data_IF_854142557887
#
_entry.id   IF_854142557887
#
_cell.length_a   1.000
_cell.length_b   1.000
_cell.length_c   1.000
_cell.angle_alpha   90.00
_cell.angle_beta   90.00
_cell.angle_gamma   90.00
#
_symmetry.space_group_name_H-M   'P 1'
#
loop_
_entity.id
_entity.type
_entity.pdbx_description
1 polymer ?
#
# COMPACT_ATOMS: atom_id res chain seq x y z
N UNK A 1 -12.17 16.92 12.56
CA UNK A 1 -13.05 16.09 11.65
C UNK A 1 -12.27 15.86 10.76
N UNK A 2 -12.18 14.63 10.27
CA UNK A 2 -11.70 14.31 8.82
C UNK A 2 -12.38 14.69 7.43
N UNK A 3 -11.20 15.26 6.69
CA UNK A 3 -11.68 15.79 5.03
C UNK A 3 -10.65 14.43 3.91
N UNK A 4 -11.19 14.38 3.07
CA UNK A 4 -9.93 13.66 2.15
C UNK A 4 -10.44 14.33 0.83
N UNK A 5 -9.82 14.17 0.14
CA UNK A 5 -9.91 15.01 -1.51
C UNK A 5 -10.54 13.46 -2.46
N UNK A 6 -11.48 13.87 -2.77
CA UNK A 6 -12.81 12.65 -3.48
C UNK A 6 -12.38 12.94 -4.94
N UNK A 7 -11.47 12.08 -5.72
CA UNK A 7 -11.16 12.25 -6.61
C UNK A 7 -12.33 12.39 -7.62
N UNK A 8 -13.79 11.98 -7.36
CA UNK A 8 -15.02 11.97 -7.98
C UNK A 8 -15.59 13.45 -8.06
N UNK A 9 -15.42 13.64 -6.68
CA UNK A 9 -15.92 15.48 -6.77
C UNK A 9 -14.54 16.16 -7.55
N UNK A 10 -13.48 16.00 -7.46
CA UNK A 10 -12.04 16.83 -7.52
C UNK A 10 -12.06 18.23 -6.53
N UNK A 11 -12.74 17.61 -5.30
CA UNK A 11 -11.96 18.83 -3.93
C UNK A 11 -12.09 17.55 -2.78
N UNK A 12 -11.42 18.61 -1.94
CA UNK A 12 -11.22 18.08 -0.09
C UNK A 12 -12.93 18.49 0.12
N UNK A 13 -13.60 17.47 0.70
CA UNK A 13 -14.80 17.26 1.41
C UNK A 13 -14.03 16.58 3.03
N UNK A 14 -15.72 16.90 3.61
CA UNK A 14 -15.42 16.83 5.36
C UNK A 14 -15.79 15.17 4.56
N UNK A 15 -15.32 14.23 5.70
CA UNK A 15 -15.39 12.85 5.50
C UNK A 15 -16.85 12.63 6.79
N UNK A 16 -17.82 12.14 6.21
CA UNK A 16 -19.27 11.86 6.96
C UNK A 16 -19.36 10.32 6.29
N UNK A 17 -19.22 8.86 7.39
CA UNK A 17 -19.29 7.41 7.02
C UNK A 17 -20.84 7.48 7.09
N UNK A 18 -21.75 6.89 6.09
CA UNK A 18 -22.63 6.04 5.99
C UNK A 18 -22.93 5.25 7.59
N UNK A 19 -22.02 4.67 8.22
CA UNK A 19 -22.22 4.24 9.70
C UNK A 19 -21.29 4.29 10.15
N UNK A 20 -21.15 5.73 10.87
CA UNK A 20 -19.82 5.23 12.54
C UNK A 20 -19.23 4.58 12.87
N UNK A 21 -19.93 3.76 13.14
CA UNK A 21 -19.82 2.17 13.62
C UNK A 21 -19.45 1.12 12.85
N UNK A 22 -19.51 1.13 11.50
CA UNK A 22 -18.94 0.11 10.54
C UNK A 22 -18.67 0.89 9.30
N UNK A 23 -17.61 1.36 9.50
CA UNK A 23 -17.10 2.71 8.27
C UNK A 23 -16.27 1.29 7.37
N UNK A 24 -16.57 1.28 5.89
CA UNK A 24 -15.86 0.45 5.20
C UNK A 24 -14.64 0.49 4.16
N UNK A 25 -13.74 0.20 4.30
CA UNK A 25 -13.07 0.99 3.34
C UNK A 25 -12.59 -0.28 2.38
N UNK A 26 -12.27 -0.21 0.68
CA UNK A 26 -11.83 -0.92 0.28
C UNK A 26 -10.70 -0.64 -0.23
N UNK A 27 -9.55 -1.14 -0.66
CA UNK A 27 -8.36 -0.92 -1.89
C UNK A 27 -7.91 -2.18 -2.70
N UNK A 28 -7.98 -1.63 -4.11
CA UNK A 28 -7.20 -2.99 -4.62
C UNK A 28 -5.89 -3.20 -4.13
N UNK A 29 -5.93 -4.74 -4.34
CA UNK A 29 -4.51 -5.19 -4.29
C UNK A 29 -3.59 -5.57 -4.71
N UNK A 30 -2.59 -6.44 -4.88
CA UNK A 30 -1.85 -6.52 -5.82
C UNK A 30 -2.02 -7.43 -6.44
N UNK A 31 -1.42 -7.99 -7.55
CA UNK A 31 -1.67 -9.22 -8.61
C UNK A 31 -0.47 -9.75 -8.36
N UNK A 32 -0.52 -10.76 -7.49
CA UNK A 32 0.65 -11.64 -7.53
C UNK A 32 1.44 -12.76 -8.31
N UNK A 33 1.73 -11.76 -9.37
CA UNK A 33 3.23 -12.69 -10.21
C UNK A 33 4.15 -12.50 -10.02
N UNK A 34 4.73 -11.44 -8.96
CA UNK A 34 6.40 -11.07 -9.02
C UNK A 34 6.55 -10.01 -7.98
N UNK A 35 7.69 -10.16 -7.60
CA UNK A 35 7.89 -9.33 -5.82
C UNK A 35 7.24 -8.00 -6.09
N UNK A 36 6.90 -7.34 -5.32
CA UNK A 36 6.01 -5.97 -5.37
C UNK A 36 7.39 -5.13 -5.52
N UNK A 37 7.19 -3.64 -5.95
CA UNK A 37 8.39 -2.85 -5.78
C UNK A 37 7.68 -1.87 -4.71
N UNK A 38 8.72 -0.40 -4.72
CA UNK A 38 8.61 0.19 -3.50
C UNK A 38 7.42 1.30 -4.41
N UNK A 39 6.93 1.27 -5.22
CA UNK A 39 5.60 2.12 -5.40
C UNK A 39 4.72 1.11 -5.17
N UNK A 40 4.45 0.01 -5.29
CA UNK A 40 3.17 -1.11 -4.74
C UNK A 40 3.18 -0.77 -3.51
N UNK A 41 4.24 -0.35 -2.95
CA UNK A 41 4.09 -0.02 -1.06
C UNK A 41 3.74 0.48 -0.78
N UNK A 42 3.63 2.14 -1.66
CA UNK A 42 3.53 3.21 -1.60
C UNK A 42 1.79 3.28 -0.91
N UNK A 43 0.65 2.83 -2.10
CA UNK A 43 -0.57 2.93 -1.39
C UNK A 43 -1.24 2.02 0.21
N UNK A 44 -0.46 0.55 0.01
CA UNK A 44 -0.26 -0.06 1.33
C UNK A 44 -0.07 0.98 2.23
N UNK A 45 1.00 1.60 2.50
CA UNK A 45 1.14 2.68 3.49
C UNK A 45 0.49 4.07 3.89
N UNK A 46 0.19 3.81 2.64
CA UNK A 46 -0.97 5.48 2.66
C UNK A 46 -2.61 4.81 3.41
N UNK A 47 -2.87 3.76 2.94
CA UNK A 47 -4.23 3.62 3.25
C UNK A 47 -4.14 2.58 4.71
N UNK A 48 -2.86 1.86 5.27
CA UNK A 48 -2.93 1.90 6.15
C UNK A 48 -2.59 3.49 7.65
N UNK A 49 -1.57 4.12 7.08
CA UNK A 49 -2.31 5.64 7.81
C UNK A 49 -3.63 6.25 7.86
N UNK A 50 -4.38 5.84 7.04
CA UNK A 50 -5.84 6.32 7.06
C UNK A 50 -6.40 5.61 7.81
N UNK A 51 -6.11 3.92 7.54
CA UNK A 51 -6.82 3.20 8.73
C UNK A 51 -6.68 3.43 10.01
N UNK A 52 -5.51 3.94 10.31
CA UNK A 52 -4.81 4.23 11.99
C UNK A 52 -6.13 5.37 11.95
N UNK A 53 -5.77 6.22 11.28
CA UNK A 53 -6.38 8.01 11.46
C UNK A 53 -8.11 7.37 12.00
N UNK A 54 -8.74 6.56 10.66
CA UNK A 54 -10.10 6.19 10.80
C UNK A 54 -10.59 5.38 12.29
N UNK A 55 -9.66 4.74 12.87
CA UNK A 55 -9.68 4.12 13.84
C UNK A 55 -9.30 4.37 15.46
N UNK A 56 -8.67 5.62 15.19
CA UNK A 56 -8.39 6.56 16.34
C UNK A 56 -9.57 7.73 16.61
N UNK A 57 -10.04 7.86 15.64
CA UNK A 57 -11.16 9.04 15.28
C UNK A 57 -12.33 8.05 15.54
N UNK A 58 -12.83 6.89 15.28
CA UNK A 58 -14.04 6.62 15.59
C UNK A 58 -14.36 5.12 16.38
N UNK A 59 -12.79 4.92 16.65
CA UNK A 59 -12.45 3.54 17.66
C UNK A 59 -11.92 2.70 16.74
N UNK A 60 -11.39 1.52 17.60
CA UNK A 60 -10.62 0.49 16.70
C UNK A 60 -11.23 -0.21 15.96
N UNK A 61 -12.75 -0.95 16.29
CA UNK A 61 -13.59 -1.39 15.68
C UNK A 61 -14.65 -0.94 14.69
N UNK A 62 -14.33 0.15 14.03
CA UNK A 62 -15.22 1.10 13.25
C UNK A 62 -15.24 0.63 12.42
N UNK A 63 -13.84 0.24 11.82
CA UNK A 63 -13.43 0.20 10.31
C UNK A 63 -13.21 -1.33 9.75
N UNK A 64 -14.29 -1.64 8.93
CA UNK A 64 -13.72 -2.65 8.30
C UNK A 64 -13.05 -2.22 6.77
N UNK A 65 -11.78 -2.69 6.89
CA UNK A 65 -10.28 -2.49 5.91
C UNK A 65 -10.42 -3.74 5.23
N UNK A 66 -10.57 -3.73 3.89
CA UNK A 66 -10.45 -4.92 2.81
C UNK A 66 -9.46 -4.72 1.81
N UNK A 67 -8.48 -5.40 1.61
CA UNK A 67 -7.73 -5.86 0.53
C UNK A 67 -7.40 -6.83 -0.39
N UNK A 68 -8.14 -6.80 -1.55
CA UNK A 68 -7.91 -8.24 -1.88
C UNK A 68 -6.67 -8.79 -2.45
N UNK A 69 -6.30 -9.97 -2.86
CA UNK A 69 -5.45 -10.48 -3.91
C UNK A 69 -5.67 -10.90 -4.87
N UNK A 70 -5.35 -10.56 -6.04
CA UNK A 70 -5.71 -11.05 -7.35
C UNK A 70 -4.26 -12.33 -7.22
N UNK A 71 -5.10 -13.44 -7.47
CA UNK A 71 -4.45 -14.42 -7.76
C UNK A 71 -5.10 -15.41 -9.02
N UNK A 72 -5.68 -14.53 -9.91
CA UNK A 72 -6.24 -15.06 -11.31
C UNK A 72 -5.65 -14.01 -12.16
N UNK A 73 -4.75 -14.46 -13.06
CA UNK A 73 -4.69 -13.37 -14.18
C UNK A 73 -3.66 -13.80 -15.19
N UNK A 74 -3.34 -13.23 -16.75
CA UNK A 74 -2.33 -13.94 -17.65
C UNK A 74 -1.42 -13.93 -17.32
N UNK A 75 -1.44 -12.73 -16.02
CA UNK A 75 0.72 -12.53 -15.87
C UNK A 75 0.98 -13.64 -14.95
N UNK A 76 0.34 -14.30 -14.11
CA UNK A 76 0.22 -15.51 -13.67
C UNK A 76 0.75 -16.27 -14.08
N UNK A 77 -0.68 -17.00 -15.23
CA UNK A 77 -0.45 -17.74 -16.07
C UNK A 77 1.11 -17.58 -16.74
N UNK A 78 1.14 -16.68 -17.46
CA UNK A 78 2.54 -16.93 -17.99
C UNK A 78 4.12 -16.95 -17.43
N UNK A 79 3.41 -16.66 -16.17
CA UNK A 79 4.77 -16.68 -15.36
C UNK A 79 4.83 -18.17 -14.56
N UNK A 80 3.95 -18.70 -14.56
CA UNK A 80 3.74 -19.89 -14.15
C UNK A 80 4.51 -21.18 -15.31
N UNK A 81 3.77 -20.55 -16.66
CA UNK A 81 4.75 -21.30 -17.48
C UNK A 81 6.06 -21.20 -17.98
N UNK A 82 6.12 -20.22 -17.90
CA UNK A 82 7.71 -20.01 -17.89
C UNK A 82 8.63 -20.81 -16.95
N UNK A 83 7.96 -20.51 -15.92
CA UNK A 83 8.74 -21.57 -14.57
C UNK A 83 8.46 -22.97 -14.72
N UNK A 84 7.22 -23.47 -15.50
CA UNK A 84 7.04 -25.03 -15.65
C UNK A 84 6.44 -25.24 -14.56
N UNK A 85 5.57 -24.72 -13.39
CA UNK A 85 4.70 -24.89 -12.53
C UNK A 85 3.19 -24.60 -12.59
N UNK A 86 2.52 -25.18 -11.64
CA UNK A 86 1.47 -24.58 -11.44
C UNK A 86 0.75 -23.51 -11.28
N UNK A 87 0.01 -22.26 -11.57
CA UNK A 87 0.03 -20.71 -10.99
C UNK A 87 -0.40 -20.69 -9.59
N UNK A 88 -0.75 -21.62 -8.59
CA UNK A 88 -0.71 -21.58 -7.31
C UNK A 88 0.83 -21.54 -6.86
N UNK A 89 1.74 -22.29 -7.04
CA UNK A 89 3.24 -21.88 -6.38
C UNK A 89 3.46 -20.54 -7.12
N UNK A 90 3.00 -19.76 -7.77
CA UNK A 90 3.69 -18.15 -8.47
C UNK A 90 2.76 -17.67 -7.39
N UNK A 91 1.48 -17.47 -6.85
CA UNK A 91 0.57 -17.10 -6.39
C UNK A 91 1.01 -16.97 -4.83
N UNK A 92 1.13 -18.04 -4.22
CA UNK A 92 1.82 -18.55 -2.98
C UNK A 92 2.73 -17.33 -2.63
N UNK A 93 3.86 -17.63 -3.14
CA UNK A 93 5.13 -17.43 -2.89
C UNK A 93 5.49 -15.86 -3.21
N UNK A 94 4.45 -14.88 -4.10
CA UNK A 94 4.32 -13.66 -4.45
C UNK A 94 3.70 -13.01 -3.22
N UNK A 95 2.34 -13.87 -3.35
CA UNK A 95 1.78 -13.09 -1.48
C UNK A 95 2.30 -12.86 -0.61
N UNK A 96 2.91 -14.23 -0.11
CA UNK A 96 4.03 -14.37 1.54
C UNK A 96 4.94 -13.58 0.73
N UNK A 97 5.93 -13.40 0.00
CA UNK A 97 6.55 -11.76 -0.20
C UNK A 97 5.78 -10.45 0.19
N UNK A 98 5.14 -10.05 -0.27
CA UNK A 98 4.29 -9.13 -0.44
C UNK A 98 3.87 -8.48 1.07
N UNK A 99 3.65 -9.97 1.87
CA UNK A 99 3.31 -9.72 3.25
C UNK A 99 4.20 -9.23 4.29
N UNK A 100 5.45 -10.37 3.54
CA UNK A 100 6.98 -10.03 4.21
C UNK A 100 7.17 -8.85 4.18
N UNK A 101 7.47 -7.96 2.97
CA UNK A 101 7.57 -6.82 2.65
C UNK A 101 6.78 -5.81 3.05
N UNK A 102 5.39 -5.89 3.19
CA UNK A 102 4.42 -4.94 3.71
C UNK A 102 4.71 -5.03 5.47
N UNK A 103 4.32 -6.02 6.14
CA UNK A 103 4.68 -6.35 7.11
C UNK A 103 6.18 -5.75 7.81
N UNK A 104 7.40 -5.70 7.51
CA UNK A 104 8.81 -4.66 7.12
C UNK A 104 8.15 -3.66 7.39
N UNK A 105 7.60 -2.84 6.53
CA UNK A 105 7.19 -1.42 6.40
C UNK A 105 6.20 -1.17 7.62
N UNK A 106 5.96 -2.31 8.49
CA UNK A 106 4.42 -1.84 9.38
C UNK A 106 3.39 -1.36 8.87
N UNK A 107 3.51 -2.02 7.85
CA UNK A 107 1.90 -1.86 7.41
C UNK A 107 1.02 -3.25 8.16
N UNK A 108 -0.31 -3.12 8.69
CA UNK A 108 -0.63 -3.72 9.39
C UNK A 108 -1.89 -4.10 7.99
N UNK A 109 -2.01 -6.19 8.24
CA UNK A 109 -2.98 -6.36 7.67
C UNK A 109 -4.07 -5.92 7.35
N UNK A 110 -4.98 -5.89 6.13
CA UNK A 110 -6.56 -5.68 6.24
C UNK A 110 -7.02 -6.73 7.37
N UNK A 111 -8.46 -6.23 7.39
CA UNK A 111 -9.56 -7.60 8.18
C UNK A 111 -9.85 -8.35 7.48
N UNK A 112 -9.77 -7.93 5.87
CA UNK A 112 -10.60 -8.65 5.13
C UNK A 112 -9.85 -9.08 4.33
N UNK A 113 -9.39 -10.25 3.20
CA UNK A 113 -8.02 -10.34 2.27
C UNK A 113 -8.86 -11.40 1.32
N UNK A 114 -9.99 -11.00 0.73
CA UNK A 114 -10.53 -11.77 -0.45
C UNK A 114 -9.25 -11.87 -1.83
N UNK A 115 -9.48 -13.56 -1.92
CA UNK A 115 -8.82 -13.97 -2.99
C UNK A 115 -9.57 -14.01 -4.58
N UNK A 116 -9.28 -13.78 -5.37
CA UNK A 116 -10.29 -13.77 -6.64
C UNK A 116 -10.52 -15.44 -7.21
N UNK A 117 -9.92 -15.98 -6.55
CA UNK A 117 -10.30 -17.64 -7.40
C UNK A 117 -11.32 -18.35 -6.17
N UNK A 118 -11.63 -17.66 -4.93
CA UNK A 118 -12.30 -17.74 -4.07
C UNK A 118 -13.60 -17.22 -4.35
N UNK A 119 -13.84 -16.49 -5.03
CA UNK A 119 -14.94 -15.69 -5.02
C UNK A 119 -15.65 -15.56 -6.63
N UNK A 120 -15.48 -16.36 -7.33
CA UNK A 120 -15.93 -16.99 -8.62
C UNK A 120 -17.25 -16.75 -8.44
N UNK A 121 -17.79 -17.53 -7.55
CA UNK A 121 -19.32 -17.19 -7.76
C UNK A 121 -20.16 -16.48 -7.55
N UNK A 122 -19.68 -15.42 -6.71
CA UNK A 122 -19.91 -14.00 -6.44
C UNK A 122 -19.52 -13.46 -7.83
N UNK A 123 -18.42 -13.37 -8.68
CA UNK A 123 -18.51 -12.71 -9.89
C UNK A 123 -19.50 -13.39 -11.01
N UNK A 124 -19.67 -14.64 -11.04
CA UNK A 124 -20.44 -15.41 -11.94
C UNK A 124 -21.78 -14.32 -11.60
N UNK A 125 -22.23 -14.38 -10.36
CA UNK A 125 -23.43 -14.36 -10.10
C UNK A 125 -23.96 -12.64 -10.77
N UNK A 126 -22.88 -11.53 -10.33
CA UNK A 126 -23.29 -10.47 -10.83
C UNK A 126 -22.97 -10.15 -11.98
N UNK A 127 -22.03 -10.71 -13.03
CA UNK A 127 -22.23 -10.77 -14.71
C UNK A 127 -23.44 -11.50 -14.95
N UNK A 128 -23.76 -12.22 -14.46
CA UNK A 128 -25.40 -12.77 -15.08
C UNK A 128 -26.60 -11.76 -14.65
N UNK A 129 -26.03 -10.86 -13.16
CA UNK A 129 -26.87 -9.69 -13.15
C UNK A 129 -26.96 -8.42 -14.09
N UNK A 130 -26.00 -8.24 -14.95
CA UNK A 130 -25.62 -7.46 -15.70
C UNK A 130 -25.72 -7.64 -17.01
N UNK A 131 -25.67 -9.12 -17.35
CA UNK A 131 -26.81 -10.09 -18.65
C UNK A 131 -28.04 -9.60 -18.72
N UNK A 132 -28.71 -9.97 -17.53
CA UNK A 132 -30.35 -9.53 -17.35
C UNK A 132 -30.14 -8.74 -17.62
N UNK A 133 -29.99 -7.63 -17.06
CA UNK A 133 -30.30 -5.94 -16.96
C UNK A 133 -29.47 -5.19 -18.63
N UNK A 134 -28.97 -5.74 -19.63
CA UNK A 134 -28.56 -5.91 -20.93
C UNK A 134 -27.54 -4.81 -20.86
N UNK A 135 -26.96 -4.42 -19.39
CA UNK A 135 -25.68 -4.07 -19.45
C UNK A 135 -24.71 -5.04 -20.04
N UNK A 136 -24.29 -6.40 -19.89
CA UNK A 136 -23.64 -6.96 -20.85
C UNK A 136 -24.03 -8.02 -21.97
N UNK A 137 -23.21 -8.60 -22.50
CA UNK A 137 -23.62 -9.42 -23.70
C UNK A 137 -22.54 -10.75 -24.12
N UNK A 138 -22.78 -11.96 -24.56
CA UNK A 138 -22.33 -12.86 -24.78
C UNK A 138 -21.58 -12.90 -26.45
N UNK A 139 -20.28 -12.60 -26.50
CA UNK A 139 -19.91 -12.84 -28.07
C UNK A 139 -18.78 -14.61 -28.02
N UNK A 140 -18.54 -14.60 -28.99
CA UNK A 140 -17.28 -15.89 -29.19
C UNK A 140 -16.61 -16.53 -27.90
N UNK A 141 -17.67 -17.29 -27.06
CA UNK A 141 -17.85 -17.26 -25.41
C UNK A 141 -17.20 -16.36 -24.54
N UNK A 142 -16.89 -15.01 -24.57
CA UNK A 142 -17.14 -14.33 -23.87
C UNK A 142 -17.94 -13.54 -23.43
N UNK A 143 -17.91 -12.96 -22.16
CA UNK A 143 -18.72 -12.02 -21.72
C UNK A 143 -18.36 -10.78 -21.72
N UNK A 144 -18.99 -9.41 -22.11
CA UNK A 144 -18.36 -8.34 -22.59
C UNK A 144 -19.05 -7.10 -21.78
N UNK A 145 -18.63 -6.38 -20.87
CA UNK A 145 -19.62 -5.32 -20.37
C UNK A 145 -19.82 -4.45 -21.60
N UNK A 146 -21.11 -3.88 -21.75
CA UNK A 146 -21.11 -2.73 -23.01
C UNK A 146 -21.25 -1.38 -22.76
N UNK A 147 -20.54 -0.92 -22.88
CA UNK A 147 -19.50 0.55 -22.54
C UNK A 147 -21.15 1.49 -22.41
N UNK A 148 -21.45 1.75 -23.92
CA UNK A 148 -22.17 2.54 -24.15
C UNK A 148 -23.78 2.34 -23.47
N UNK A 149 -23.83 1.33 -22.84
CA UNK A 149 -25.19 0.83 -22.34
C UNK A 149 -25.31 1.70 -20.48
N UNK A 150 -23.90 2.27 -19.91
CA UNK A 150 -23.79 3.07 -19.31
C UNK A 150 -23.69 4.68 -19.33
N UNK A 151 -24.85 5.25 -19.69
CA UNK A 151 -24.87 6.57 -20.01
C UNK A 151 -23.74 7.72 -19.05
N UNK A 152 -23.67 7.19 -17.29
CA UNK A 152 -22.33 7.68 -16.78
C UNK A 152 -20.91 7.15 -17.19
N UNK A 153 -20.82 6.63 -17.86
CA UNK A 153 -19.32 6.06 -18.10
C UNK A 153 -18.07 6.97 -18.71
N UNK A 154 -17.50 6.98 -17.50
CA UNK A 154 -16.11 7.97 -17.65
C UNK A 154 -16.70 9.37 -16.80
N UNK A 155 -17.08 8.86 -15.75
CA UNK A 155 -17.70 9.66 -14.56
C UNK A 155 -16.35 9.97 -13.30
N UNK A 156 -15.61 8.96 -13.60
CA UNK A 156 -14.17 9.45 -12.45
C UNK A 156 -12.90 9.81 -13.21
N UNK A 157 -12.76 9.02 -14.33
CA UNK A 157 -11.23 9.35 -15.15
C UNK A 157 -11.73 11.27 -15.70
N UNK A 158 -13.21 11.58 -15.99
CA UNK A 158 -13.46 12.59 -17.12
C UNK A 158 -12.39 12.69 -18.12
N UNK A 159 -12.22 11.47 -18.62
CA UNK A 159 -11.93 11.09 -20.13
C UNK A 159 -13.08 11.61 -21.16
N UNK A 160 -12.29 12.02 -22.24
CA UNK A 160 -13.42 11.71 -23.74
C UNK A 160 -13.34 10.14 -23.71
N UNK A 161 -14.39 9.90 -24.69
CA UNK A 161 -14.10 8.75 -25.79
C UNK A 161 -12.91 8.11 -26.62
N UNK A 162 -12.29 9.02 -26.59
CA UNK A 162 -11.09 8.49 -27.82
C UNK A 162 -10.03 8.75 -26.88
N UNK A 163 -9.57 8.98 -25.85
CA UNK A 163 -8.91 8.91 -24.83
C UNK A 163 -9.53 7.82 -24.36
N UNK A 164 -10.29 7.09 -23.98
CA UNK A 164 -10.99 5.75 -23.18
C UNK A 164 -10.32 5.07 -24.24
N UNK A 165 -10.44 4.94 -25.36
CA UNK A 165 -10.45 4.32 -26.36
C UNK A 165 -8.44 3.81 -26.17
N UNK A 166 -7.83 5.02 -26.29
CA UNK A 166 -6.56 5.00 -26.24
C UNK A 166 -5.98 4.11 -25.03
N UNK A 167 -6.47 4.49 -24.02
CA UNK A 167 -6.22 4.32 -22.72
C UNK A 167 -6.66 2.96 -21.95
N UNK A 168 -7.45 2.08 -23.32
CA UNK A 168 -7.96 1.05 -22.68
C UNK A 168 -7.01 -0.53 -22.48
N UNK A 169 -5.90 0.07 -23.38
CA UNK A 169 -4.94 -1.15 -23.51
C UNK A 169 -4.92 -2.65 -23.85
N UNK A 170 -5.92 -2.57 -24.80
CA UNK A 170 -6.57 -3.50 -25.09
C UNK A 170 -6.67 -3.46 -26.82
N UNK A 171 -6.24 -4.55 -27.56
CA UNK A 171 -6.28 -4.60 -29.13
C UNK A 171 -8.14 -4.53 -29.26
N UNK A 172 -8.57 -3.96 -29.92
CA UNK A 172 -9.84 -4.44 -30.82
C UNK A 172 -9.99 -5.24 -31.25
N UNK A 173 -10.66 -6.77 -30.58
CA UNK A 173 -11.20 -7.85 -30.96
C UNK A 173 -12.44 -7.55 -31.43
N UNK A 174 -12.06 -8.65 -32.46
CA UNK A 174 -13.61 -8.65 -33.51
C UNK A 174 -15.31 -9.14 -32.56
N UNK A 175 -14.95 -9.55 -31.11
CA UNK A 175 -16.17 -9.99 -30.90
C UNK A 175 -16.63 -8.82 -30.27
N UNK A 176 -16.21 -7.76 -29.71
CA UNK A 176 -16.50 -6.21 -28.97
C UNK A 176 -17.37 -5.53 -30.18
N UNK A 177 -18.35 -5.44 -29.66
CA UNK A 177 -19.67 -4.43 -30.12
C UNK A 177 -18.91 -2.57 -30.38
N UNK A 178 -18.93 -2.46 -29.17
CA UNK A 178 -17.68 -1.43 -29.42
C UNK A 178 -16.47 -1.32 -29.15
N UNK A 179 -15.42 -0.66 -29.30
CA UNK A 179 -14.19 -0.66 -28.64
C UNK A 179 -13.79 -0.50 -27.34
N UNK A 180 -14.80 0.29 -26.68
CA UNK A 180 -14.38 0.64 -25.14
C UNK A 180 -15.28 -0.76 -24.35
N UNK A 181 -16.28 -1.10 -25.08
CA UNK A 181 -16.47 -2.47 -24.25
C UNK A 181 -14.89 -3.50 -23.52
N UNK A 182 -15.47 -4.34 -22.52
CA UNK A 182 -14.19 -4.78 -21.58
C UNK A 182 -15.01 -5.75 -21.23
N UNK A 183 -13.99 -6.85 -21.36
CA UNK A 183 -13.83 -8.27 -20.71
C UNK A 183 -14.73 -8.31 -19.21
N UNK A 184 -15.56 -9.34 -18.99
CA UNK A 184 -16.04 -9.78 -17.49
C UNK A 184 -15.81 -10.95 -17.58
N UNK A 185 -16.06 -11.87 -18.64
CA UNK A 185 -15.46 -13.28 -18.39
C UNK A 185 -15.05 -13.86 -19.99
N UNK A 186 -14.12 -14.29 -19.84
CA UNK A 186 -13.29 -14.94 -20.86
C UNK A 186 -12.92 -16.95 -21.28
N UNK A 187 -12.80 -17.41 -21.86
CA UNK A 187 -12.81 -18.89 -22.08
C UNK A 187 -11.48 -19.12 -21.87
N UNK A 188 -11.42 -20.53 -20.77
CA UNK A 188 -9.85 -20.84 -20.79
C UNK A 188 -9.68 -22.34 -20.99
N UNK A 189 -8.81 -22.70 -22.12
CA UNK A 189 -8.93 -23.57 -22.50
C UNK A 189 -8.72 -24.83 -21.17
N UNK A 190 -8.30 -26.12 -21.50
CA UNK A 190 -8.43 -27.32 -20.70
C UNK A 190 -7.17 -26.94 -19.74
N UNK A 191 -6.35 -26.84 -20.18
CA UNK A 191 -4.82 -26.96 -20.09
C UNK A 191 -4.63 -25.31 -19.30
N UNK A 192 -5.67 -24.57 -19.15
CA UNK A 192 -5.52 -23.16 -18.51
C UNK A 192 -6.67 -22.94 -17.34
N UNK A 193 -5.74 -22.59 -16.64
CA UNK A 193 -6.94 -22.34 -14.76
C UNK A 193 -8.32 -21.69 -15.43
N UNK A 194 -9.54 -22.52 -14.83
CA UNK A 194 -10.27 -21.52 -15.14
C UNK A 194 -11.45 -22.34 -14.66
N UNK A 195 -13.06 -21.47 -13.93
CA UNK A 195 -14.05 -22.44 -13.61
C UNK A 195 -15.17 -22.86 -14.46
N UNK A 196 -16.41 -23.39 -14.57
CA UNK A 196 -17.56 -23.25 -14.81
C UNK A 196 -18.22 -22.31 -14.62
N UNK A 197 -19.10 -21.75 -15.88
CA UNK A 197 -20.24 -21.29 -15.85
C UNK A 197 -21.03 -21.21 -17.15
N UNK A 198 -21.99 -20.51 -16.42
CA UNK A 198 -23.11 -20.21 -17.57
C UNK A 198 -22.60 -20.39 -19.55
N UNK A 199 -21.98 -19.52 -19.06
CA UNK A 199 -21.23 -18.82 -20.90
C UNK A 199 -19.84 -20.00 -21.05
N UNK A 200 -19.99 -21.37 -19.80
CA UNK A 200 -19.03 -22.24 -20.41
C UNK A 200 -17.88 -22.28 -19.62
N UNK A 201 -16.88 -22.90 -19.73
CA UNK A 201 -15.30 -22.86 -19.20
C UNK A 201 -14.99 -21.50 -19.36
N UNK A 202 -14.47 -20.43 -18.54
CA UNK A 202 -13.50 -19.72 -18.86
C UNK A 202 -13.09 -19.11 -16.83
N UNK A 203 -12.55 -18.01 -17.12
CA UNK A 203 -11.85 -16.75 -16.08
C UNK A 203 -12.44 -15.74 -16.03
N UNK A 204 -12.81 -14.86 -14.58
CA UNK A 204 -13.07 -14.02 -14.45
C UNK A 204 -11.87 -13.11 -15.58
N UNK A 205 -12.77 -11.68 -16.16
CA UNK A 205 -12.10 -10.25 -16.22
C UNK A 205 -11.60 -9.81 -15.03
N UNK A 206 -10.32 -9.05 -15.04
CA UNK A 206 -9.76 -8.39 -13.84
C UNK A 206 -10.68 -7.00 -12.82
N UNK A 207 -11.56 -6.58 -14.05
CA UNK A 207 -12.54 -5.62 -13.21
C UNK A 207 -13.40 -6.15 -12.60
N UNK A 208 -14.53 -6.79 -13.00
CA UNK A 208 -15.39 -7.63 -12.15
C UNK A 208 -14.76 -8.48 -10.68
N UNK A 209 -13.65 -9.02 -10.40
CA UNK A 209 -13.42 -9.15 -9.54
C UNK A 209 -13.33 -8.17 -7.96
N UNK A 210 -13.21 -6.92 -7.97
CA UNK A 210 -13.10 -6.06 -6.94
C UNK A 210 -14.76 -5.66 -6.74
N UNK A 211 -15.55 -5.38 -7.96
CA UNK A 211 -16.68 -5.03 -7.74
C UNK A 211 -17.31 -5.95 -7.33
N UNK A 212 -17.29 -7.24 -7.23
CA UNK A 212 -18.04 -8.50 -7.11
C UNK A 212 -17.11 -8.56 -5.46
N UNK A 213 -16.36 -8.88 -5.04
CA UNK A 213 -15.95 -8.90 -3.64
C UNK A 213 -16.34 -7.65 -2.89
N UNK A 214 -16.26 -6.36 -3.17
CA UNK A 214 -17.25 -5.31 -2.61
C UNK A 214 -18.90 -5.43 -2.37
N UNK A 215 -19.18 -5.69 -3.25
CA UNK A 215 -20.57 -6.26 -2.99
C UNK A 215 -20.71 -7.28 -1.88
N UNK A 216 -20.49 -8.41 -2.03
CA UNK A 216 -19.77 -9.60 -0.97
C UNK A 216 -19.55 -9.28 0.13
N UNK A 217 -18.46 -8.59 0.31
CA UNK A 217 -17.97 -8.49 2.26
C UNK A 217 -18.10 -6.69 2.59
N UNK A 218 -18.57 -6.02 2.26
CA UNK A 218 -18.55 -4.49 2.11
C UNK A 218 -19.91 -4.19 2.05
N UNK A 219 -20.67 -4.77 1.11
CA UNK A 219 -22.22 -4.10 0.24
C UNK A 219 -21.65 -3.38 -0.64
N UNK A 220 -22.75 -3.09 -1.29
CA UNK A 220 -23.28 -2.67 -2.47
C UNK A 220 -22.83 -0.93 -2.61
N UNK A 221 -22.96 -0.53 -1.41
CA UNK A 221 -21.70 0.99 -1.03
C UNK A 221 -20.86 1.11 -0.53
N UNK A 222 -19.98 1.77 -0.51
CA UNK A 222 -18.82 1.75 0.86
C UNK A 222 -18.71 2.91 1.07
N UNK A 223 -17.91 3.46 1.94
CA UNK A 223 -18.14 4.80 2.82
C UNK A 223 -16.33 5.00 1.76
N UNK A 224 -15.34 4.33 1.72
CA UNK A 224 -13.94 4.56 1.07
C UNK A 224 -13.74 3.67 -0.05
N UNK A 225 -12.63 4.04 -1.75
CA UNK A 225 -12.70 3.23 -2.29
C UNK A 225 -10.97 3.46 -2.72
N UNK A 226 -10.45 2.92 -2.26
CA UNK A 226 -8.79 3.09 -2.73
C UNK A 226 -7.75 2.58 -3.90
N UNK A 227 -7.08 3.24 -3.99
CA UNK A 227 -5.93 2.54 -5.48
C UNK A 227 -4.98 3.78 -5.49
N UNK A 228 -3.97 3.38 -6.58
CA UNK A 228 -3.16 4.13 -7.43
C UNK A 228 -3.93 4.96 -8.17
N UNK A 229 -3.05 6.04 -8.74
CA UNK A 229 -3.45 6.81 -9.80
C UNK A 229 -3.99 6.18 -10.92
N UNK A 230 -3.08 5.34 -11.55
CA UNK A 230 -3.29 4.21 -12.75
C UNK A 230 -3.98 3.52 -12.31
N UNK A 231 -4.72 3.41 -11.51
CA UNK A 231 -5.97 2.46 -11.34
C UNK A 231 -7.45 3.79 -11.39
N UNK A 232 -7.68 4.74 -11.59
CA UNK A 232 -8.42 5.48 -11.85
C UNK A 232 -9.55 5.00 -13.01
N UNK A 233 -8.26 4.65 -14.54
CA UNK A 233 -8.62 4.62 -15.77
C UNK A 233 -7.57 3.16 -16.10
N UNK A 234 -8.13 2.16 -16.87
CA UNK A 234 -9.70 2.15 -16.69
C UNK A 234 -10.32 1.27 -15.78
N UNK A 235 -9.76 1.03 -14.46
CA UNK A 235 -9.62 -0.38 -13.42
C UNK A 235 -10.96 0.22 -12.84
N UNK A 236 -10.93 1.16 -11.77
CA UNK A 236 -12.50 1.74 -11.10
C UNK A 236 -13.25 2.42 -11.63
N UNK A 237 -12.86 3.30 -12.90
CA UNK A 237 -14.04 3.65 -13.80
C UNK A 237 -14.88 1.95 -14.06
N UNK A 238 -14.38 1.06 -14.81
CA UNK A 238 -14.87 -0.42 -14.64
C UNK A 238 -15.57 -0.57 -13.66
N UNK A 239 -15.07 -0.22 -12.69
CA UNK A 239 -15.91 -0.96 -11.84
C UNK A 239 -16.78 -0.33 -11.27
N UNK A 240 -17.28 1.19 -11.20
CA UNK A 240 -18.24 2.06 -11.16
C UNK A 240 -19.14 1.48 -12.16
N UNK A 241 -18.95 0.99 -13.26
CA UNK A 241 -19.95 1.04 -14.29
C UNK A 241 -20.50 -0.73 -14.04
N UNK A 242 -19.71 -1.01 -13.87
CA UNK A 242 -20.42 -2.55 -13.19
C UNK A 242 -21.16 -2.95 -12.15
N UNK A 243 -20.71 -2.08 -10.81
CA UNK A 243 -21.25 -1.78 -9.61
C UNK A 243 -22.55 -1.30 -9.75
N UNK A 244 -22.41 0.15 -10.42
CA UNK A 244 -23.54 1.14 -10.88
C UNK A 244 -24.94 -0.03 -11.21
N UNK A 245 -24.41 -0.42 -12.87
CA UNK A 245 -25.21 -1.66 -13.53
C UNK A 245 -26.14 -2.42 -12.54
N UNK A 246 -25.42 -3.10 -11.90
CA UNK A 246 -25.88 -4.44 -10.81
C UNK A 246 -26.38 -3.96 -9.88
N UNK A 247 -26.88 -2.70 -9.66
CA UNK A 247 -27.41 -2.74 -7.94
C UNK A 247 -27.99 -1.23 -8.21
N UNK A 248 -28.45 -1.31 -9.54
CA UNK A 248 -29.80 -0.35 -9.77
C UNK A 248 -29.63 1.32 -9.69
N UNK A 249 -28.14 1.27 -10.27
CA UNK A 249 -28.04 2.68 -10.09
C UNK A 249 -26.79 3.46 -8.70
N UNK A 250 -27.13 2.95 -7.85
CA UNK A 250 -26.51 2.70 -6.51
C UNK A 250 -25.32 3.15 -6.58
N UNK A 251 -24.35 3.76 -6.01
CA UNK A 251 -22.97 4.20 -6.00
C UNK A 251 -21.96 3.48 -5.97
N UNK A 252 -21.07 2.93 -6.13
CA UNK A 252 -19.80 2.12 -5.27
C UNK A 252 -19.04 2.48 -4.29
N UNK A 253 -18.98 3.90 -4.47
CA UNK A 253 -18.22 3.82 -3.02
C UNK A 253 -18.57 5.82 -3.08
N UNK A 254 -18.29 6.09 -1.63
CA UNK A 254 -18.54 7.91 -1.81
C UNK A 254 -17.66 8.82 -1.68
N UNK A 255 -16.65 7.88 -1.34
CA UNK A 255 -15.10 8.61 -1.53
C UNK A 255 -14.63 7.57 -2.63
N UNK A 256 -13.34 8.53 -3.44
CA UNK A 256 -13.00 7.66 -4.55
C UNK A 256 -11.22 8.25 -3.80
N UNK A 257 -10.10 7.82 -3.35
CA UNK A 257 -8.92 8.23 -2.61
C UNK A 257 -7.48 7.72 -3.73
N UNK A 258 -7.26 8.60 -4.45
CA UNK A 258 -6.01 7.96 -5.03
C UNK A 258 -4.97 8.42 -4.52
N UNK A 259 -3.36 7.33 -4.32
CA UNK A 259 -2.13 8.11 -4.18
C UNK A 259 -1.26 8.06 -5.56
N UNK A 260 -0.45 9.49 -5.71
CA UNK A 260 0.44 9.80 -6.47
C UNK A 260 1.67 8.64 -6.67
N UNK A 261 1.90 8.53 -8.01
CA UNK A 261 3.02 7.45 -8.29
C UNK A 261 5.18 7.69 -7.26
N UNK A 262 5.29 6.81 -7.37
CA UNK A 262 6.49 6.99 -7.03
C UNK A 262 7.58 6.78 -8.08
N UNK A 263 8.41 7.62 -8.31
CA UNK A 263 9.28 7.92 -9.43
C UNK A 263 10.24 7.88 -9.36
N UNK A 264 11.16 7.05 -10.25
CA UNK A 264 12.73 6.94 -10.05
C UNK A 264 13.76 8.03 -11.19
N UNK A 265 13.88 8.98 -10.82
CA UNK A 265 14.38 10.45 -11.20
C UNK A 265 12.75 10.92 -12.24
N UNK A 266 13.02 11.30 -13.75
CA UNK A 266 12.42 11.62 -14.48
C UNK A 266 11.42 10.39 -14.93
N UNK A 267 11.61 9.28 -14.82
CA UNK A 267 11.03 8.18 -15.20
C UNK A 267 10.06 7.56 -14.45
N UNK A 268 8.63 7.19 -14.88
CA UNK A 268 7.68 6.00 -13.75
C UNK A 268 8.54 5.14 -13.65
N UNK A 269 8.78 4.51 -12.48
CA UNK A 269 9.09 3.31 -12.08
C UNK A 269 8.11 2.04 -12.73
N UNK A 270 8.54 1.16 -13.65
CA UNK A 270 8.44 -0.04 -14.13
C UNK A 270 9.06 -1.03 -14.45
N UNK A 271 8.35 -2.30 -14.49
CA UNK A 271 9.12 -3.76 -14.50
C UNK A 271 9.78 -3.75 -15.70
N UNK A 272 9.27 -2.99 -16.95
CA UNK A 272 9.23 -3.33 -18.28
C UNK A 272 10.46 -2.36 -18.75
N UNK A 273 10.51 -1.42 -17.59
CA UNK A 273 12.18 -0.51 -18.26
C UNK A 273 12.83 -0.89 -17.53
N UNK A 274 12.69 -2.39 -16.13
CA UNK A 274 13.98 -2.87 -15.50
C UNK A 274 14.77 -1.72 -14.38
N UNK A 275 13.13 -0.54 -14.24
CA UNK A 275 13.69 0.30 -13.29
C UNK A 275 13.22 0.30 -11.77
N UNK A 276 13.04 -1.05 -11.66
CA UNK A 276 12.76 -1.34 -10.34
C UNK A 276 12.78 -1.28 -9.16
N UNK A 277 12.76 -0.59 -8.03
CA UNK A 277 13.21 -1.41 -6.81
C UNK A 277 12.17 -2.00 -5.87
N UNK A 278 13.11 -3.03 -5.01
CA UNK A 278 11.64 -3.88 -3.77
C UNK A 278 12.35 -3.57 -2.71
N UNK A 279 10.81 -3.58 -1.84
CA UNK A 279 11.31 -2.94 -0.06
C UNK A 279 12.33 -3.95 0.28
N UNK A 280 12.27 -5.39 -0.13
CA UNK A 280 13.29 -6.43 -0.12
C UNK A 280 15.03 -6.35 -0.71
N UNK A 281 14.78 -5.86 -1.51
CA UNK A 281 16.66 -5.00 -1.88
C UNK A 281 17.11 -4.19 -1.09
N UNK A 282 15.64 -3.14 -0.47
CA UNK A 282 16.33 -1.72 0.16
C UNK A 282 16.59 -2.71 1.73
N UNK A 283 15.73 -3.50 1.92
CA UNK A 283 16.11 -4.22 3.37
C UNK A 283 17.14 -5.35 2.97
N UNK A 284 17.42 -5.52 2.26
CA UNK A 284 18.92 -6.47 2.28
C UNK A 284 19.97 -5.56 1.91
N UNK A 285 19.59 -4.24 2.12
CA UNK A 285 20.73 -3.13 1.56
C UNK A 285 21.21 -2.38 3.11
N UNK A 286 20.55 -2.75 4.02
CA UNK A 286 20.74 -2.89 5.51
C UNK A 286 19.38 -2.01 6.16
N UNK A 287 18.96 -1.18 5.26
CA UNK A 287 17.83 -0.13 5.32
C UNK A 287 16.45 -0.35 6.13
N UNK A 288 16.05 0.02 7.44
CA UNK A 288 15.17 -0.45 8.33
C UNK A 288 13.79 -0.35 7.65
N UNK A 289 13.01 -1.16 7.37
CA UNK A 289 11.70 -1.06 7.27
C UNK A 289 10.98 0.47 7.39
N UNK A 290 11.30 1.11 8.70
CA UNK A 290 10.66 2.12 8.98
C UNK A 290 11.25 3.05 8.68
N UNK A 291 12.27 2.95 8.08
CA UNK A 291 12.85 4.06 7.17
C UNK A 291 12.28 4.43 5.81
N UNK A 292 11.93 3.37 5.46
CA UNK A 292 11.27 2.84 3.81
C UNK A 292 9.82 3.45 3.90
N UNK A 293 9.06 3.12 5.18
CA UNK A 293 7.69 3.79 5.41
C UNK A 293 8.20 5.03 5.44
N UNK A 294 8.55 6.24 6.10
CA UNK A 294 8.71 7.44 6.63
C UNK A 294 8.94 8.14 5.08
N UNK A 295 10.06 7.71 4.33
CA UNK A 295 10.30 8.16 2.94
C UNK A 295 9.37 8.19 1.74
N UNK A 296 8.55 7.22 1.72
CA UNK A 296 7.02 6.89 1.35
C UNK A 296 5.99 8.09 2.19
N UNK A 297 5.98 8.47 3.22
CA UNK A 297 4.94 9.49 3.80
C UNK A 297 5.82 11.04 3.90
N UNK A 298 6.59 11.02 3.45
CA UNK A 298 7.50 12.36 3.12
C UNK A 298 6.86 13.22 1.94
N UNK A 299 6.13 13.13 1.35
CA UNK A 299 5.31 13.70 0.12
C UNK A 299 4.06 13.56 0.46
N UNK A 300 3.08 14.64 -0.01
CA UNK A 300 1.70 14.47 0.30
C UNK A 300 1.15 12.92 -0.66
N UNK A 301 -0.14 12.44 -0.12
CA UNK A 301 0.31 11.09 -0.93
C UNK A 301 -0.16 11.48 -2.21
N UNK A 302 -0.93 12.57 -2.87
CA UNK A 302 -1.12 12.59 -3.83
C UNK A 302 -0.48 13.43 -4.59
N UNK A 303 0.61 13.65 -4.25
CA UNK A 303 2.10 14.29 -5.07
C UNK A 303 2.83 12.91 -5.94
N UNK A 304 3.37 13.30 -6.64
CA UNK A 304 4.91 12.28 -6.85
C UNK A 304 5.82 12.40 -6.02
N UNK A 305 5.77 11.13 -5.76
CA UNK A 305 7.33 10.79 -5.01
C UNK A 305 8.76 10.31 -5.53
N UNK A 306 9.57 11.43 -6.01
CA UNK A 306 10.95 10.73 -6.57
C UNK A 306 11.85 10.26 -5.33
N UNK A 307 12.21 9.05 -5.76
CA UNK A 307 12.83 8.13 -5.18
C UNK A 307 13.92 8.13 -5.00
N UNK A 308 14.87 8.37 -4.16
CA UNK A 308 16.44 9.07 -4.11
C UNK A 308 16.67 8.05 -2.96
N UNK A 309 18.29 7.78 -3.08
CA UNK A 309 19.51 7.45 -2.14
C UNK A 309 19.04 8.52 -1.06
N UNK A 310 19.09 9.99 -1.33
CA UNK A 310 19.04 11.26 -0.50
C UNK A 310 17.96 11.24 0.39
N UNK A 311 16.66 10.37 -0.72
CA UNK A 311 15.49 10.90 0.34
C UNK A 311 15.02 9.77 1.27
N UNK A 312 15.80 8.61 0.94
CA UNK A 312 16.24 7.15 2.19
C UNK A 312 16.57 7.87 3.49
N UNK A 313 18.32 8.46 2.53
CA UNK A 313 18.96 8.67 4.21
C UNK A 313 18.61 9.92 5.17
N UNK A 314 17.83 10.60 4.09
CA UNK A 314 16.64 11.84 4.72
C UNK A 314 16.09 11.21 5.98
N UNK A 315 15.32 10.24 5.45
CA UNK A 315 14.34 9.40 6.66
C UNK A 315 14.65 9.18 7.77
N UNK A 316 15.94 8.32 7.43
CA UNK A 316 16.95 7.99 8.42
C UNK A 316 17.38 8.92 9.69
N UNK A 317 18.00 10.04 9.00
CA UNK A 317 17.89 10.84 10.06
C UNK A 317 16.77 11.83 10.34
N UNK A 318 15.52 11.53 10.29
CA UNK A 318 15.05 12.10 10.80
C UNK A 318 14.49 11.26 11.45
N UNK A 319 14.42 9.62 11.25
CA UNK A 319 14.01 8.80 12.53
C UNK A 319 14.69 8.86 13.84
N UNK A 320 16.33 8.47 13.55
CA UNK A 320 17.00 9.09 14.59
C UNK A 320 17.13 10.00 15.37
N UNK A 321 16.80 11.17 14.74
CA UNK A 321 16.53 12.64 15.83
C UNK A 321 14.60 12.02 17.11
N UNK A 322 13.70 11.52 16.22
CA UNK A 322 12.62 11.19 16.73
C UNK A 322 12.79 10.09 17.44
N UNK A 323 13.54 8.95 17.70
CA UNK A 323 14.22 7.88 18.47
C UNK A 323 14.61 8.35 19.83
N UNK A 324 15.67 9.53 19.82
CA UNK A 324 16.41 9.90 21.05
C UNK A 324 15.62 10.56 21.36
N UNK A 325 14.63 11.57 21.03
CA UNK A 325 13.82 12.72 21.54
C UNK A 325 12.32 11.71 22.34
N UNK A 326 12.49 11.10 21.69
CA UNK A 326 11.08 9.76 22.14
C UNK A 326 12.27 9.29 23.79
N UNK A 327 13.10 8.92 23.40
CA UNK A 327 13.63 7.96 24.25
C UNK A 327 12.84 6.92 24.64
N UNK A 328 12.93 6.23 26.05
CA UNK A 328 11.83 5.08 26.46
C UNK A 328 10.69 5.22 27.24
N UNK A 329 10.39 6.36 26.74
CA UNK A 329 9.05 7.23 26.82
C UNK A 329 7.60 5.92 27.01
N UNK A 330 6.55 5.56 27.76
CA UNK A 330 5.62 4.94 27.40
C UNK A 330 4.69 5.92 26.82
N UNK A 331 4.19 5.45 25.43
CA UNK A 331 3.25 6.49 24.74
C UNK A 331 1.88 6.64 25.70
N UNK A 332 1.92 8.58 25.37
CA UNK A 332 0.34 9.32 26.13
C UNK A 332 -0.19 9.77 25.53
N UNK A 333 -0.56 10.55 25.60
CA UNK A 333 -1.68 11.13 24.17
C UNK A 333 -1.58 11.56 23.18
N UNK A 334 -2.29 11.22 21.82
CA UNK A 334 -1.55 12.22 20.50
C UNK A 334 -1.85 13.34 20.68
N UNK A 335 -0.83 13.94 20.14
CA UNK A 335 -0.82 15.73 20.17
C UNK A 335 -1.59 16.04 18.74
N UNK A 336 -2.62 17.08 19.28
CA UNK A 336 -3.46 17.71 18.87
C UNK A 336 -2.97 18.19 17.55
N UNK A 337 -2.10 18.58 17.46
CA UNK A 337 -1.71 19.30 15.83
C UNK A 337 -0.97 18.55 14.95
N UNK A 338 -0.32 17.18 15.21
CA UNK A 338 -0.54 15.58 14.10
C UNK A 338 -1.96 15.33 13.82
N UNK A 339 -2.68 15.07 14.79
CA UNK A 339 -4.10 14.83 14.69
C UNK A 339 -4.85 15.75 13.36
N UNK A 340 -4.65 17.49 14.04
CA UNK A 340 -5.50 17.83 12.74
C UNK A 340 -4.61 17.90 11.16
N UNK A 341 -3.62 17.90 11.05
CA UNK A 341 -2.39 17.58 9.83
C UNK A 341 -2.68 16.28 9.44
N UNK A 342 -3.21 15.21 9.83
CA UNK A 342 -3.52 13.94 9.04
C UNK A 342 -5.15 13.94 8.68
N UNK A 343 -6.00 14.89 9.60
CA UNK A 343 -7.15 15.32 9.23
C UNK A 343 -7.80 15.91 7.70
N UNK A 344 -6.52 17.06 7.71
CA UNK A 344 -6.57 17.75 6.72
C UNK A 344 -6.07 16.74 5.20
N UNK A 345 -6.88 15.90 4.92
CA UNK A 345 -6.44 15.10 3.42
C UNK A 345 -5.10 14.14 3.40
N UNK A 346 -4.81 13.70 4.85
CA UNK A 346 -3.70 13.33 5.20
C UNK A 346 -2.20 13.74 4.95
N UNK A 347 -2.71 15.41 5.70
CA UNK A 347 -1.05 16.05 4.83
C UNK A 347 0.19 15.82 6.04
N UNK A 348 0.77 14.47 5.60
CA UNK A 348 2.05 13.50 6.49
C UNK A 348 3.13 14.83 6.44
N UNK A 349 3.39 15.12 5.76
CA UNK A 349 4.40 16.40 5.78
C UNK A 349 4.31 16.76 6.89
N UNK A 350 3.13 17.76 7.13
CA UNK A 350 2.83 18.96 8.35
C UNK A 350 2.81 18.08 9.33
N UNK A 351 2.60 16.68 9.20
CA UNK A 351 2.19 15.84 10.60
C UNK A 351 3.93 15.42 10.71
N UNK A 352 4.40 14.91 10.32
CA UNK A 352 6.16 14.93 10.74
C UNK A 352 6.64 16.33 10.92
N UNK A 353 6.34 16.65 10.42
CA UNK A 353 6.95 18.91 10.52
C UNK A 353 6.67 18.91 12.63
N UNK A 354 5.33 18.13 12.30
CA UNK A 354 4.79 18.76 13.93
C UNK A 354 5.49 17.44 14.99
N UNK A 355 5.79 16.45 14.27
CA UNK A 355 6.18 15.44 15.52
C UNK A 355 7.57 15.85 15.56
N UNK A 356 8.61 16.64 14.66
CA UNK A 356 9.95 17.07 15.01
C UNK A 356 9.54 17.81 16.04
N UNK A 357 8.99 18.47 16.65
CA UNK A 357 8.32 19.68 17.99
C UNK A 357 8.13 18.83 19.39
N UNK A 358 7.59 17.67 19.22
CA UNK A 358 7.74 16.78 20.27
C UNK A 358 8.88 15.99 21.05
N UNK A 359 8.47 15.21 22.27
CA UNK A 359 9.70 14.50 23.19
C UNK A 359 8.60 13.69 23.81
N UNK A 360 9.37 12.82 24.25
CA UNK A 360 9.19 11.66 24.98
C UNK A 360 7.34 10.76 25.02
N UNK A 361 6.61 10.56 25.48
CA UNK A 361 5.01 9.75 25.29
C UNK A 361 4.64 10.43 24.31
N UNK A 362 4.28 11.65 24.01
CA UNK A 362 3.34 12.52 23.64
C UNK A 362 3.54 12.14 21.64
N UNK A 363 5.37 12.40 21.74
CA UNK A 363 6.07 12.15 20.85
C UNK A 363 5.85 10.34 20.23
N UNK A 364 6.02 9.75 21.17
CA UNK A 364 5.52 7.86 20.47
C UNK A 364 4.14 7.27 20.21
N UNK A 365 2.94 8.13 21.13
CA UNK A 365 1.98 7.77 20.92
C UNK A 365 1.37 8.57 19.51
N UNK A 366 1.95 10.40 19.13
CA UNK A 366 1.84 10.52 17.66
C UNK A 366 2.21 10.08 16.70
N UNK A 367 3.41 9.55 16.63
CA UNK A 367 4.02 8.86 15.78
C UNK A 367 3.73 7.52 15.21
N UNK A 368 3.30 6.44 16.97
CA UNK A 368 2.43 5.43 16.03
C UNK A 368 1.28 5.52 15.21
N UNK A 369 0.92 6.78 15.52
CA UNK A 369 -0.58 6.86 14.08
C UNK A 369 0.06 6.82 12.74
N UNK A 370 1.30 7.43 12.92
CA UNK A 370 1.47 6.95 11.74
C UNK A 370 2.62 5.97 10.91
N UNK A 371 2.64 4.67 12.20
CA UNK A 371 2.96 3.67 12.18
C UNK A 371 4.86 3.79 12.06
N UNK A 372 5.06 4.88 12.56
CA UNK A 372 6.29 4.99 13.40
C UNK A 372 6.51 4.90 14.68
N UNK A 373 8.33 4.79 15.33
CA UNK A 373 8.69 4.45 16.29
C UNK A 373 7.89 3.33 17.19
N UNK A 374 7.55 2.41 16.42
CA UNK A 374 7.42 1.03 16.80
C UNK A 374 8.61 0.14 17.44
N UNK A 375 9.86 0.41 17.20
CA UNK A 375 10.62 -0.22 18.20
C UNK A 375 11.17 0.12 19.36
N UNK A 376 11.57 0.35 20.37
CA UNK A 376 12.54 0.73 21.62
C UNK A 376 13.71 1.66 20.72
N UNK A 377 14.45 2.35 21.14
CA UNK A 377 15.32 2.99 21.26
C UNK A 377 16.91 2.41 20.98
N UNK A 378 16.75 1.12 22.09
CA UNK A 378 17.90 0.17 22.06
C UNK A 378 17.81 -0.33 20.10
N UNK A 379 16.78 -0.71 20.27
CA UNK A 379 16.62 -1.69 18.86
C UNK A 379 16.92 -1.03 17.77
N UNK A 380 16.30 0.77 18.26
CA UNK A 380 16.73 1.20 16.48
C UNK A 380 18.08 1.50 16.58
N UNK A 381 19.10 1.56 17.45
CA UNK A 381 20.15 2.01 17.48
C UNK A 381 21.23 0.75 17.62
N UNK A 382 20.88 -0.17 18.14
CA UNK A 382 21.76 -1.23 18.18
C UNK A 382 21.93 -2.47 17.86
N UNK A 383 20.37 -2.74 17.28
CA UNK A 383 20.19 -3.87 16.89
C UNK A 383 20.22 -5.13 17.46
N UNK A 384 20.72 -6.25 17.01
CA UNK A 384 20.72 -8.01 17.26
C UNK A 384 22.14 -7.73 18.26
N UNK A 385 22.72 -6.50 18.15
CA UNK A 385 24.31 -6.59 18.65
C UNK A 385 24.33 -7.14 20.19
N UNK A 386 25.11 -7.63 20.39
CA UNK A 386 25.91 -8.13 22.34
C UNK A 386 26.04 -6.84 22.78
N UNK A 387 24.96 -5.76 23.18
CA UNK A 387 25.17 -4.57 23.75
C UNK A 387 26.22 -5.21 25.37
N UNK A 388 25.88 -6.34 26.02
CA UNK A 388 27.09 -6.41 26.83
C UNK A 388 28.29 -6.40 26.96
N UNK A 389 28.69 -7.45 25.49
CA UNK A 389 30.39 -7.03 25.10
C UNK A 389 30.52 -5.39 24.81
N UNK A 390 30.01 -5.60 24.01
CA UNK A 390 30.10 -3.24 23.69
C UNK A 390 30.29 -2.52 25.18
N UNK A 391 29.10 -2.49 25.99
CA UNK A 391 29.47 -1.94 27.23
C UNK A 391 30.47 -1.87 28.20
N UNK A 392 30.66 -3.57 27.97
CA UNK A 392 32.39 -3.77 28.47
C UNK A 392 33.78 -3.57 28.06
N UNK A 393 33.41 -2.98 26.47
CA UNK A 393 34.33 -2.50 25.84
C UNK A 393 34.56 -1.19 26.36
N UNK A 394 33.50 -0.36 25.96
CA UNK A 394 33.53 1.14 26.70
C UNK A 394 33.60 1.60 27.87
N UNK A 395 33.70 0.51 28.53
CA UNK A 395 34.35 0.64 30.62
C UNK A 395 35.47 0.36 30.05
N UNK A 396 36.27 -0.35 29.03
CA UNK A 396 37.83 -0.61 29.11
C UNK A 396 38.61 0.78 28.54
N UNK A 397 37.62 1.15 27.68
CA UNK A 397 38.19 2.48 27.15
C UNK A 397 37.98 3.37 27.97
N UNK A 398 36.62 3.64 28.67
CA UNK A 398 36.71 4.98 30.00
C UNK A 398 38.15 4.51 30.80
N UNK A 399 38.58 3.20 31.28
CA UNK A 399 39.48 3.42 32.00
C UNK A 399 40.54 3.45 31.75
N UNK A 400 41.08 3.06 30.20
CA UNK A 400 42.35 3.99 29.51
C UNK A 400 42.55 5.14 29.67
N UNK A 401 41.06 6.22 29.01
CA UNK A 401 41.21 7.50 29.45
C UNK A 401 41.58 8.18 31.03
N UNK A 402 40.97 7.36 31.84
CA UNK A 402 40.75 7.92 33.19
C UNK A 402 42.50 7.12 33.47
N UNK A 403 43.32 6.64 33.17
CA UNK A 403 44.76 6.24 33.20
C UNK A 403 45.82 6.79 32.23
N UNK A 404 45.29 7.82 31.90
CA UNK A 404 45.92 8.66 30.75
C UNK A 404 46.75 7.60 29.48
N UNK A 405 46.39 6.64 29.20
CA UNK A 405 46.37 5.65 27.63
C UNK A 405 45.81 6.03 27.10
N UNK A 406 45.64 7.07 26.26
CA UNK A 406 44.83 7.52 25.11
C UNK A 406 45.57 6.79 23.65
N UNK A 407 46.13 6.24 23.64
CA UNK A 407 46.54 4.75 22.86
C UNK A 407 45.93 3.95 22.83
N UNK A 408 45.68 3.20 24.16
CA UNK A 408 44.44 2.04 24.18
C UNK A 408 42.97 2.05 24.01
N UNK A 409 42.49 3.63 24.53
CA UNK A 409 41.60 4.25 24.29
C UNK A 409 41.27 4.18 22.87
N UNK A 410 41.88 4.99 21.81
CA UNK A 410 41.90 4.99 20.44
C UNK A 410 41.88 3.54 19.49
N UNK A 411 42.64 2.85 20.18
CA UNK A 411 42.85 1.34 20.02
C UNK A 411 40.94 0.75 19.42
N UNK A 412 40.85 0.55 21.13
CA UNK A 412 39.31 0.33 21.43
C UNK A 412 38.40 0.90 20.62
N UNK A 413 38.27 2.54 20.45
CA UNK A 413 37.59 3.03 19.47
C UNK A 413 37.57 2.66 18.13
N UNK A 414 38.91 2.26 17.99
CA UNK A 414 38.82 1.98 16.12
C UNK A 414 38.45 0.45 16.07
N UNK A 415 38.68 -0.34 16.72
CA UNK A 415 38.43 -1.74 16.65
C UNK A 415 36.82 -1.78 16.66
N UNK A 416 36.39 -1.50 18.03
CA UNK A 416 34.24 -1.28 17.54
C UNK A 416 33.86 -0.65 16.60
N UNK A 417 34.55 0.62 16.08
CA UNK A 417 34.32 1.14 14.78
C UNK A 417 34.13 0.09 13.38
N UNK A 418 35.26 -1.12 13.44
CA UNK A 418 35.68 -1.65 12.49
C UNK A 418 34.80 -3.13 12.61
N UNK A 419 34.23 -2.89 13.60
CA UNK A 419 32.90 -4.04 13.54
C UNK A 419 31.77 -3.42 13.88
N UNK A 420 31.47 -2.22 12.98
CA UNK A 420 30.19 -1.34 13.00
C UNK A 420 29.53 -0.44 13.73
N UNK A 421 30.16 -0.56 15.04
CA UNK A 421 30.21 0.53 16.33
C UNK A 421 30.73 1.71 16.08
N UNK A 422 29.60 2.80 16.33
CA UNK A 422 29.67 4.10 16.64
C UNK A 422 29.94 4.70 17.88
N UNK A 423 30.71 5.44 18.34
CA UNK A 423 30.69 5.93 19.75
C UNK A 423 30.79 7.32 20.27
N UNK A 424 29.21 7.41 20.86
CA UNK A 424 28.80 9.06 20.77
C UNK A 424 29.51 9.49 22.39
N UNK A 425 30.54 10.35 22.27
CA UNK A 425 30.76 10.70 23.87
C UNK A 425 29.64 11.49 23.96
N UNK A 426 29.25 12.26 25.13
CA UNK A 426 28.27 13.37 25.71
C UNK A 426 28.86 13.45 27.11
N UNK A 427 27.53 14.77 27.57
CA UNK A 427 28.08 15.14 29.61
C UNK A 427 27.66 13.42 30.01
N UNK A 428 26.38 12.55 30.06
CA UNK A 428 26.23 11.82 30.49
C UNK A 428 27.40 10.01 29.94
N UNK A 429 28.16 10.43 29.46
CA UNK A 429 29.03 8.99 28.80
C UNK A 429 29.34 9.28 27.71
N UNK A 430 29.64 7.73 27.40
CA UNK A 430 29.73 6.85 26.13
C UNK A 430 28.36 6.32 25.52
N UNK A 431 27.65 6.84 24.85
CA UNK A 431 26.41 6.27 24.32
C UNK A 431 27.05 5.24 22.88
N UNK A 432 26.57 4.58 22.03
CA UNK A 432 26.95 3.62 20.75
C UNK A 432 25.46 3.70 20.04
N UNK A 433 26.03 3.26 19.10
CA UNK A 433 24.97 2.86 17.81
C UNK A 433 26.09 1.73 16.74
N UNK A 434 25.04 1.36 16.13
CA UNK A 434 25.64 0.59 14.79
C UNK A 434 25.35 1.45 13.65
N UNK A 435 26.75 1.11 12.58
CA UNK A 435 26.34 2.40 11.32
C UNK A 435 25.65 1.84 10.46
#
# INVERSE_FOLDING_TARGET
MIRLHDTMAREKRPFVPLNPQRITMYVCGPTVYGRAHIGNARPAVVFDTLARLIRHEFGEQSLIYARNVTDVDDKIIASAETEGVDPSVITERYERHYLEDMGALGVRPPDIAPHATQEIGAMTAMIEQLVASGNAYEAEGHVLFSVPSDADYGVLSKRDRDQMIAGARVEVAPYKRDPADFVLWKPSAEEVIGWDSPWGRGRPGWHVECSAMIARHLGETIDIHGGGLDLIFPHHENEIAQSRCAHGGLPLARFWVHNGFVDMGAEKMSKSLGNVITPAELLEQGHRGETLRLALLSAHYRQPLPWTENLVSQAKSTLDRLYRAAGEADPTAVDDGVIEALRDDLNTPLALSRLSALDGGALKASAHLLGLLGSSSADWFQGDTDAAAVEARIAERAEAKKNRDFAAADRIRDELKADGIVLEDGAGGTTWRRE
#
